data_IF_885923583705
#
_entry.id   IF_885923583705
#
_cell.length_a   1.000
_cell.length_b   1.000
_cell.length_c   1.000
_cell.angle_alpha   90.00
_cell.angle_beta   90.00
_cell.angle_gamma   90.00
#
_symmetry.space_group_name_H-M   'P 1'
#
loop_
_entity.id
_entity.type
_entity.pdbx_description
1 polymer ?
#
# COMPACT_ATOMS: atom_id res chain seq x y z
N UNK A 1 11.19 20.97 16.45
CA UNK A 1 10.86 19.55 16.59
C UNK A 1 10.26 18.96 15.43
N UNK A 2 11.18 18.64 15.00
CA UNK A 2 10.56 17.67 13.35
C UNK A 2 9.72 16.83 13.42
N UNK A 3 8.72 16.80 12.62
CA UNK A 3 7.73 16.49 12.60
C UNK A 3 8.32 15.14 11.27
N UNK A 4 8.84 14.07 12.21
CA UNK A 4 8.52 12.78 11.12
C UNK A 4 7.39 12.60 10.57
N UNK A 5 7.10 13.75 9.46
CA UNK A 5 5.80 13.02 8.64
C UNK A 5 6.05 11.90 8.13
N UNK A 6 5.49 10.95 8.24
CA UNK A 6 5.30 10.00 7.79
C UNK A 6 4.96 9.47 5.99
N UNK A 7 5.82 9.98 5.98
CA UNK A 7 5.92 10.07 4.22
C UNK A 7 5.81 8.69 3.31
N UNK A 8 4.03 8.46 3.75
CA UNK A 8 4.15 6.87 3.09
C UNK A 8 4.08 6.93 1.53
N UNK A 9 3.75 8.02 1.33
CA UNK A 9 3.97 7.85 -0.97
C UNK A 9 5.22 8.28 -1.15
N UNK A 10 5.70 8.87 -0.54
CA UNK A 10 7.64 9.21 -0.48
C UNK A 10 7.53 10.63 -1.96
N UNK A 11 8.48 11.14 -1.96
CA UNK A 11 8.74 11.58 -3.09
C UNK A 11 9.68 10.71 -4.17
N UNK A 12 8.43 10.50 -5.27
CA UNK A 12 8.30 9.38 -6.26
C UNK A 12 9.72 9.98 -7.41
N UNK A 13 10.99 10.00 -6.67
CA UNK A 13 12.53 10.29 -7.65
C UNK A 13 12.78 8.59 -7.55
N UNK A 14 13.04 7.88 -8.49
CA UNK A 14 13.61 6.87 -9.27
C UNK A 14 15.17 7.04 -8.92
N UNK A 15 15.61 8.42 -8.40
CA UNK A 15 17.11 8.92 -8.31
C UNK A 15 17.47 8.49 -7.06
N UNK A 16 16.22 8.54 -6.14
CA UNK A 16 16.20 7.64 -4.35
C UNK A 16 16.41 6.30 -4.57
N UNK A 17 15.85 5.79 -5.14
CA UNK A 17 15.98 4.34 -4.94
C UNK A 17 17.34 3.80 -5.46
N UNK A 18 17.42 4.42 -6.77
CA UNK A 18 19.24 4.40 -6.71
C UNK A 18 20.36 4.75 -6.02
N UNK A 19 20.23 5.59 -5.49
CA UNK A 19 21.32 5.96 -4.49
C UNK A 19 21.16 5.38 -2.94
N UNK A 20 20.13 4.70 -2.84
CA UNK A 20 19.57 3.69 -2.01
C UNK A 20 20.23 2.26 -2.46
N UNK A 21 19.88 1.91 -3.02
CA UNK A 21 20.55 0.26 -3.86
C UNK A 21 22.14 0.95 -4.18
N UNK A 22 22.77 2.02 -4.59
CA UNK A 22 24.01 1.64 -4.30
C UNK A 22 25.17 1.72 -2.82
N UNK A 23 23.88 2.57 -1.87
CA UNK A 23 24.66 2.37 -1.03
C UNK A 23 24.55 1.27 0.03
N UNK A 24 22.90 0.45 0.00
CA UNK A 24 23.15 -0.97 0.03
C UNK A 24 24.80 -1.88 -0.17
N UNK A 25 24.82 -1.90 -2.19
CA UNK A 25 25.45 -2.45 -2.51
C UNK A 25 26.92 -2.33 -1.99
N UNK A 26 27.15 -0.83 -1.82
CA UNK A 26 28.85 -0.56 -1.27
C UNK A 26 28.92 -1.27 0.64
N UNK A 27 27.90 -1.16 1.18
CA UNK A 27 27.78 -1.54 2.68
C UNK A 27 27.78 -3.19 2.59
N UNK A 28 27.58 -4.23 1.61
CA UNK A 28 27.43 -5.27 1.00
C UNK A 28 29.06 -5.56 0.87
N UNK A 29 29.90 -4.10 0.25
CA UNK A 29 31.33 -4.95 0.16
C UNK A 29 32.23 -4.45 0.95
N UNK A 30 32.10 -3.79 2.19
CA UNK A 30 32.13 -3.81 3.11
C UNK A 30 32.37 -4.78 4.03
N UNK A 31 30.89 -5.64 3.99
CA UNK A 31 30.75 -6.69 4.93
C UNK A 31 31.61 -7.85 4.36
N UNK A 32 32.49 -7.55 3.28
CA UNK A 32 33.39 -8.47 2.64
C UNK A 32 32.33 -9.63 1.59
N UNK A 33 32.17 -9.14 0.84
CA UNK A 33 31.29 -9.62 -0.67
C UNK A 33 32.41 -10.17 -1.42
N UNK A 34 32.03 -11.12 -2.28
CA UNK A 34 33.69 -11.84 -3.03
C UNK A 34 33.74 -10.50 -4.45
N UNK A 35 34.85 -10.01 -4.36
CA UNK A 35 34.94 -8.22 -4.98
C UNK A 35 35.12 -8.37 -6.69
N UNK A 36 35.65 -9.70 -6.70
CA UNK A 36 35.47 -9.92 -8.46
C UNK A 36 33.44 -10.01 -8.90
N UNK A 37 32.61 -10.22 -7.98
CA UNK A 37 31.32 -10.75 -8.82
C UNK A 37 30.72 -9.24 -8.25
N UNK A 38 31.40 -8.19 -7.75
CA UNK A 38 30.72 -6.67 -7.41
C UNK A 38 30.02 -6.29 -8.38
N UNK A 39 30.58 -5.68 -9.93
CA UNK A 39 30.18 -5.51 -11.13
C UNK A 39 28.82 -6.17 -11.45
N UNK A 40 28.96 -7.55 -11.18
CA UNK A 40 27.78 -8.30 -11.91
C UNK A 40 26.55 -8.07 -11.02
N UNK A 41 27.23 -7.97 -9.37
CA UNK A 41 25.81 -7.80 -8.33
C UNK A 41 25.44 -6.32 -8.81
N UNK A 42 26.18 -5.41 -9.02
CA UNK A 42 25.71 -3.88 -9.45
C UNK A 42 24.42 -4.11 -10.31
N UNK A 43 24.92 -4.41 -11.56
CA UNK A 43 24.19 -5.04 -12.65
C UNK A 43 23.00 -5.16 -12.59
N UNK A 44 23.14 -6.84 -11.80
CA UNK A 44 21.81 -7.17 -11.58
C UNK A 44 20.91 -6.69 -10.77
N UNK A 45 21.14 -5.97 -9.72
CA UNK A 45 20.57 -4.79 -8.47
C UNK A 45 20.00 -3.93 -9.43
N UNK A 46 20.56 -2.73 -10.64
CA UNK A 46 20.13 -2.05 -11.43
C UNK A 46 19.11 -2.27 -12.38
N UNK A 47 19.54 -3.52 -12.96
CA UNK A 47 18.76 -3.97 -13.88
C UNK A 47 17.44 -4.12 -13.51
N UNK A 48 17.02 -4.75 -11.97
CA UNK A 48 15.92 -4.95 -11.46
C UNK A 48 15.38 -3.83 -10.30
N UNK A 49 16.23 -3.04 -10.68
CA UNK A 49 15.43 -1.16 -9.76
C UNK A 49 14.40 -1.14 -10.08
N UNK A 50 13.48 -1.02 -11.25
CA UNK A 50 12.01 -0.95 -11.79
C UNK A 50 11.01 -1.92 -10.89
N UNK A 51 11.54 -2.49 -10.51
CA UNK A 51 10.85 -3.58 -9.40
C UNK A 51 10.75 -2.97 -7.69
N UNK A 52 11.87 -2.31 -7.43
CA UNK A 52 12.07 -1.92 -6.56
C UNK A 52 11.35 -0.71 -6.03
N UNK A 53 10.81 -0.21 -4.63
CA UNK A 53 9.78 0.87 -4.42
C UNK A 53 10.34 1.02 -2.60
N UNK A 54 10.43 2.27 -2.50
CA UNK A 54 10.76 2.87 -1.32
C UNK A 54 9.53 3.60 -0.68
N UNK A 55 8.75 3.54 -1.59
CA UNK A 55 7.18 4.31 -1.23
C UNK A 55 5.83 3.88 -1.88
N UNK A 56 5.14 3.73 -1.46
CA UNK A 56 3.78 3.24 -2.03
C UNK A 56 3.04 4.67 -3.74
N UNK A 57 3.26 4.08 -4.07
CA UNK A 57 2.57 4.75 -5.71
C UNK A 57 1.18 3.87 -5.80
N UNK A 58 0.82 4.84 -6.81
CA UNK A 58 -0.43 3.88 -7.65
C UNK A 58 -0.30 4.01 -8.63
N UNK A 59 0.44 2.52 -9.11
CA UNK A 59 0.45 1.77 -10.44
C UNK A 59 -0.52 1.21 -10.87
N UNK A 60 -0.67 1.52 -12.33
CA UNK A 60 -1.26 0.59 -13.42
C UNK A 60 -1.75 -1.00 -12.58
N UNK A 61 -2.67 -1.02 -12.55
CA UNK A 61 -2.20 -2.81 -12.12
C UNK A 61 -2.41 -3.49 -13.54
N UNK A 62 -1.11 -4.56 -12.97
CA UNK A 62 -1.20 -5.87 -14.16
C UNK A 62 -2.20 -6.25 -14.64
N UNK A 63 -1.59 -6.83 -15.89
CA UNK A 63 -3.04 -7.04 -16.99
C UNK A 63 -4.06 -8.09 -16.52
N UNK A 64 -4.38 -8.09 -15.03
CA UNK A 64 -4.94 -8.83 -14.24
C UNK A 64 -6.81 -8.14 -14.31
N UNK A 65 -7.75 -9.01 -13.82
CA UNK A 65 -9.06 -8.85 -13.76
C UNK A 65 -9.46 -7.92 -12.67
N UNK A 66 -9.95 -7.05 -12.41
CA UNK A 66 -10.27 -6.49 -11.33
C UNK A 66 -11.15 -7.19 -9.59
N UNK A 67 -10.43 -7.20 -9.02
CA UNK A 67 -11.44 -8.19 -8.00
C UNK A 67 -12.68 -7.78 -7.79
N UNK A 68 -13.74 -8.95 -7.95
CA UNK A 68 -14.72 -8.49 -7.53
C UNK A 68 -15.29 -9.04 -6.45
N UNK A 69 -16.10 -8.03 -5.47
CA UNK A 69 -16.49 -8.48 -4.10
C UNK A 69 -17.77 -8.66 -4.32
N UNK A 70 -17.77 -10.14 -3.54
CA UNK A 70 -19.90 -10.44 -3.73
C UNK A 70 -20.14 -10.43 -2.48
N UNK A 71 -21.49 -9.81 -2.32
CA UNK A 71 -22.53 -9.58 -1.00
C UNK A 71 -22.95 -10.84 -0.66
N UNK A 72 -23.19 -12.33 -0.18
CA UNK A 72 -24.35 -12.80 0.10
C UNK A 72 -25.73 -12.63 0.13
N UNK A 73 -26.78 -13.09 -0.13
CA UNK A 73 -28.04 -12.82 -0.36
C UNK A 73 -28.60 -12.40 1.05
N UNK A 74 -28.96 -11.37 1.27
CA UNK A 74 -29.94 -10.27 2.65
C UNK A 74 -28.89 -9.68 3.63
N UNK A 75 -27.55 -9.86 2.96
CA UNK A 75 -26.27 -8.48 3.46
C UNK A 75 -27.50 -7.40 3.76
N UNK A 76 -26.85 -6.89 5.22
CA UNK A 76 -27.44 -5.30 5.49
C UNK A 76 -26.36 -4.58 4.89
N UNK A 77 -26.68 -3.10 4.36
CA UNK A 77 -25.80 -2.16 4.20
C UNK A 77 -25.56 -1.74 6.19
N UNK A 78 -24.35 -1.27 6.32
CA UNK A 78 -23.48 -0.74 7.61
C UNK A 78 -22.78 0.35 7.19
N UNK A 79 -23.16 1.06 8.06
CA UNK A 79 -22.77 2.71 8.03
C UNK A 79 -22.26 3.09 9.57
N UNK A 80 -20.46 2.77 10.04
CA UNK A 80 -20.18 3.24 10.96
C UNK A 80 -20.64 4.78 11.49
N UNK A 81 -20.88 5.16 12.95
CA UNK A 81 -21.15 6.18 13.04
C UNK A 81 -19.89 7.11 13.26
N UNK A 82 -20.05 8.08 13.57
CA UNK A 82 -19.20 9.44 13.48
C UNK A 82 -17.82 9.11 14.87
N UNK A 83 -16.67 8.18 14.53
CA UNK A 83 -15.86 8.43 15.31
C UNK A 83 -15.12 9.83 16.15
N UNK A 84 -15.05 10.38 17.45
CA UNK A 84 -14.58 11.35 18.34
C UNK A 84 -13.24 10.28 18.71
N UNK A 85 -11.60 11.23 17.56
CA UNK A 85 -10.45 10.94 18.14
C UNK A 85 -9.99 12.04 18.65
N UNK A 86 -9.14 11.82 19.57
CA UNK A 86 -8.11 13.01 20.12
C UNK A 86 -7.43 14.03 18.69
N UNK A 87 -7.05 15.20 18.79
CA UNK A 87 -6.29 15.85 17.98
C UNK A 87 -4.99 15.57 17.04
N UNK A 88 -4.41 14.81 18.07
CA UNK A 88 -3.26 14.35 17.35
C UNK A 88 -3.64 12.92 16.56
N UNK A 89 -4.66 12.10 17.12
CA UNK A 89 -5.01 11.30 16.04
C UNK A 89 -5.82 11.70 15.17
N UNK A 90 -6.70 12.61 15.19
CA UNK A 90 -7.51 13.28 14.14
C UNK A 90 -6.46 13.81 12.91
N UNK A 91 -5.31 14.26 13.54
CA UNK A 91 -4.44 15.13 12.43
C UNK A 91 -3.84 14.10 11.69
N UNK A 92 -3.57 12.89 12.11
CA UNK A 92 -2.62 11.65 11.35
C UNK A 92 -3.43 11.52 10.70
N UNK A 93 -4.67 10.93 11.03
CA UNK A 93 -6.23 10.48 9.87
C UNK A 93 -6.04 10.81 8.61
N UNK A 94 -6.02 12.31 8.68
CA UNK A 94 -6.18 13.31 7.97
C UNK A 94 -5.05 13.80 7.09
N UNK A 95 -3.79 13.66 7.24
CA UNK A 95 -2.37 13.86 6.72
C UNK A 95 -2.49 12.52 5.94
N UNK A 96 -2.46 11.14 6.39
CA UNK A 96 -2.18 9.82 5.85
C UNK A 96 -3.38 10.01 4.32
N UNK A 97 -4.90 9.74 4.96
CA UNK A 97 -5.82 10.11 4.15
C UNK A 97 -5.35 10.81 2.98
N UNK A 98 -5.13 12.13 3.02
CA UNK A 98 -4.69 13.16 2.43
C UNK A 98 -3.58 12.48 1.39
N UNK A 99 -2.61 11.57 1.66
CA UNK A 99 -1.59 11.12 0.81
C UNK A 99 -1.88 9.94 0.23
N UNK A 100 -2.86 8.90 0.62
CA UNK A 100 -3.11 8.02 -0.21
C UNK A 100 -4.41 8.65 -1.63
N UNK A 101 -4.94 9.37 -1.07
CA UNK A 101 -5.82 10.11 -2.02
C UNK A 101 -4.73 11.36 -3.37
N UNK A 102 -3.85 11.66 -2.88
CA UNK A 102 -2.36 12.23 -4.09
C UNK A 102 -1.96 11.42 -4.54
N UNK A 103 -1.49 9.60 -3.82
CA UNK A 103 -1.09 8.97 -4.48
C UNK A 103 -2.42 8.50 -5.31
N UNK A 104 -3.43 8.53 -5.54
CA UNK A 104 -4.17 7.95 -6.43
C UNK A 104 -4.77 6.42 -5.56
N UNK A 105 -4.62 5.90 -4.80
CA UNK A 105 -4.76 4.89 -3.38
C UNK A 105 -6.20 4.24 -3.48
N UNK A 106 -6.98 5.73 -3.29
CA UNK A 106 -8.18 6.22 -2.33
C UNK A 106 -8.63 6.99 -2.73
N UNK A 107 -10.12 6.78 -3.41
CA UNK A 107 -11.01 7.74 -3.73
C UNK A 107 -12.23 8.26 -3.05
N UNK A 108 -12.47 9.75 -3.09
CA UNK A 108 -13.81 10.10 -2.07
C UNK A 108 -14.78 9.53 -2.62
N UNK A 109 -15.68 8.68 -2.10
CA UNK A 109 -16.99 8.35 -2.18
C UNK A 109 -18.10 9.06 -1.09
N UNK A 110 -18.64 9.85 -1.31
CA UNK A 110 -19.53 10.10 -0.10
C UNK A 110 -20.94 9.64 -0.29
N UNK A 111 -21.20 8.82 -1.26
CA UNK A 111 -22.59 8.21 -1.47
C UNK A 111 -22.66 6.60 -1.04
N UNK A 112 -21.46 6.20 -0.71
CA UNK A 112 -21.11 4.88 -0.40
C UNK A 112 -22.06 5.10 0.85
N UNK A 113 -23.04 3.73 1.08
CA UNK A 113 -24.03 3.02 1.99
C UNK A 113 -22.88 2.23 2.97
N UNK A 114 -21.96 1.90 2.64
CA UNK A 114 -20.93 1.47 3.17
C UNK A 114 -19.78 1.92 3.83
N UNK A 115 -19.72 2.23 5.21
CA UNK A 115 -18.93 2.87 5.52
C UNK A 115 -18.07 1.48 6.59
N UNK A 116 -17.10 1.92 7.20
CA UNK A 116 -15.70 1.35 8.30
C UNK A 116 -14.96 2.27 9.10
N UNK A 117 -15.13 2.25 10.72
CA UNK A 117 -14.66 3.06 10.95
C UNK A 117 -13.08 3.12 10.78
N UNK A 118 -11.75 3.85 10.11
CA UNK A 118 -10.49 3.99 10.27
C UNK A 118 -9.78 4.10 11.87
N UNK A 119 -9.40 3.04 12.09
CA UNK A 119 -9.03 3.16 13.42
C UNK A 119 -7.30 3.18 13.48
N UNK A 120 -6.62 4.24 14.41
CA UNK A 120 -5.66 4.79 14.37
C UNK A 120 -4.97 3.95 15.70
N UNK A 121 -3.67 2.87 15.23
CA UNK A 121 -3.38 2.43 15.92
C UNK A 121 -1.82 2.33 16.57
N UNK A 122 -1.34 2.05 17.57
CA UNK A 122 0.01 3.07 17.81
C UNK A 122 0.73 1.64 17.51
N UNK A 123 2.13 1.70 16.80
CA UNK A 123 3.20 0.95 16.09
C UNK A 123 3.51 0.82 17.29
N UNK A 124 4.20 -0.44 17.69
CA UNK A 124 4.77 -1.23 19.08
C UNK A 124 6.11 -0.87 19.10
N UNK A 125 6.34 0.33 20.17
CA UNK A 125 7.90 0.85 20.77
C UNK A 125 8.01 2.35 20.06
N UNK A 126 7.23 2.66 19.46
CA UNK A 126 7.00 3.51 18.48
C UNK A 126 6.17 4.81 18.76
N UNK A 127 6.22 5.63 19.01
CA UNK A 127 5.06 7.01 18.90
C UNK A 127 4.24 7.28 17.79
N UNK A 128 4.21 6.51 16.41
CA UNK A 128 4.08 6.63 15.10
C UNK A 128 2.42 5.63 15.15
N UNK A 129 1.76 6.27 14.51
CA UNK A 129 0.26 5.66 13.93
C UNK A 129 0.46 4.77 13.00
N UNK A 130 -0.58 3.75 12.85
CA UNK A 130 -0.64 2.99 11.43
C UNK A 130 -2.49 3.22 11.47
N UNK A 131 -2.90 3.18 10.19
CA UNK A 131 -4.40 3.35 10.09
C UNK A 131 -4.79 1.92 10.15
N UNK A 132 -5.38 1.54 10.65
CA UNK A 132 -6.65 -0.46 10.32
C UNK A 132 -8.03 0.24 9.99
N UNK A 133 -8.46 -0.80 9.12
CA UNK A 133 -10.10 -0.41 9.26
C UNK A 133 -10.83 -1.61 9.92
N UNK A 134 -11.77 -1.30 10.66
CA UNK A 134 -12.47 -1.96 11.36
C UNK A 134 -13.66 -2.88 10.84
N UNK A 135 -12.70 -3.45 9.85
CA UNK A 135 -13.91 -4.68 8.78
C UNK A 135 -14.73 -5.98 9.84
N UNK A 136 -14.26 -5.64 11.43
CA UNK A 136 -15.35 -6.75 11.72
C UNK A 136 -16.43 -7.11 12.18
N UNK A 137 -17.25 -5.20 12.04
CA UNK A 137 -18.63 -4.84 11.87
C UNK A 137 -19.08 -5.18 10.48
N UNK A 138 -18.13 -5.36 9.47
CA UNK A 138 -18.47 -5.50 8.20
C UNK A 138 -18.63 -7.41 8.77
N UNK A 139 -17.89 -8.08 8.20
CA UNK A 139 -17.69 -9.58 8.62
C UNK A 139 -18.63 -10.19 9.57
N UNK A 140 -19.16 -9.46 10.48
CA UNK A 140 -20.46 -10.05 11.04
C UNK A 140 -21.99 -9.82 10.62
N UNK A 141 -22.16 -8.72 9.24
CA UNK A 141 -23.13 -8.46 8.64
C UNK A 141 -22.93 -8.97 7.37
N UNK A 142 -21.63 -9.19 6.47
CA UNK A 142 -21.44 -9.22 5.43
C UNK A 142 -20.63 -10.95 5.50
N UNK A 143 -21.08 -11.97 4.95
CA UNK A 143 -20.49 -12.64 4.39
C UNK A 143 -20.07 -12.93 2.65
N UNK A 144 -18.22 -12.03 3.13
CA UNK A 144 -18.27 -11.49 2.26
C UNK A 144 -17.30 -13.14 1.27
N UNK A 145 -18.22 -13.16 0.48
CA UNK A 145 -17.43 -14.82 -0.61
C UNK A 145 -16.75 -13.49 -1.66
N UNK A 146 -15.01 -13.64 -1.32
CA UNK A 146 -14.26 -13.15 -2.18
C UNK A 146 -14.00 -14.42 -3.15
N UNK A 147 -14.70 -14.09 -4.69
CA UNK A 147 -14.74 -15.18 -5.47
C UNK A 147 -13.66 -14.39 -6.21
N UNK A 148 -11.83 -14.60 -5.90
CA UNK A 148 -11.37 -14.34 -7.36
C UNK A 148 -11.93 -15.05 -8.76
N UNK A 149 -12.10 -14.24 -9.91
CA UNK A 149 -12.22 -15.06 -10.92
C UNK A 149 -11.12 -14.82 -12.04
N UNK A 150 -10.42 -15.98 -12.30
CA UNK A 150 -9.13 -15.23 -13.11
C UNK A 150 -9.18 -15.81 -14.44
N UNK A 151 -10.19 -15.41 -15.43
CA UNK A 151 -10.14 -15.65 -16.47
C UNK A 151 -8.94 -15.41 -17.36
N UNK A 152 -7.87 -16.28 -17.80
CA UNK A 152 -7.31 -16.60 -18.48
C UNK A 152 -7.98 -16.61 -19.45
N UNK A 153 -7.30 -15.34 -20.26
CA UNK A 153 -7.17 -15.00 -21.62
C UNK A 153 -6.07 -15.96 -22.34
N UNK A 154 -7.09 -16.95 -23.24
CA UNK A 154 -6.21 -17.90 -24.23
C UNK A 154 -6.06 -17.28 -25.34
N UNK A 155 -4.62 -17.29 -25.40
CA UNK A 155 -3.40 -16.57 -26.49
C UNK A 155 -4.04 -16.82 -28.01
N UNK A 156 -5.23 -16.41 -28.78
CA UNK A 156 -5.79 -16.79 -30.19
C UNK A 156 -3.80 -16.79 -31.11
N UNK A 157 -3.61 -17.76 -30.66
CA UNK A 157 -2.41 -17.92 -31.86
C UNK A 157 -3.11 -17.64 -33.40
N UNK A 158 -2.72 -17.26 -34.05
CA UNK A 158 -3.19 -16.97 -35.54
C UNK A 158 -2.24 -17.04 -36.35
N UNK A 159 -2.27 -18.65 -37.01
CA UNK A 159 -1.09 -18.80 -38.10
C UNK A 159 -1.69 -18.70 -39.24
#
# INVERSE_FOLDING_TARGET
>A
MSSDLVDLCGATDNGEVYVLLHGLIDGTMDAGFEPTMTDDLRQLVLDYSGNIRVCLVHEKAAHEQPLEVHLEEGSQHYRSGVHRFPDVQRQFLQEYVRELESAGLVERNMQSRWACPALPVTQRGTDEFRITIGYRLLECKLKIKLKVKVETRAKAETR
#
